data_IF_142486899685
#
_entry.id   IF_142486899685
#
_cell.length_a   1.000
_cell.length_b   1.000
_cell.length_c   1.000
_cell.angle_alpha   90.00
_cell.angle_beta   90.00
_cell.angle_gamma   90.00
#
_symmetry.space_group_name_H-M   'P 1'
#
loop_
_entity.id
_entity.type
_entity.pdbx_description
1 polymer ?
#
# COMPACT_ATOMS: atom_id res chain seq x y z
N UNK A 1 11.83 16.34 20.90
CA UNK A 1 12.72 15.63 21.07
C UNK A 1 12.16 14.42 21.80
N UNK A 2 11.34 14.85 23.49
CA UNK A 2 10.62 13.69 24.34
C UNK A 2 9.30 13.38 23.67
N UNK A 3 8.72 14.04 22.90
CA UNK A 3 7.45 14.01 22.47
C UNK A 3 7.04 12.98 21.47
N UNK A 4 7.60 12.75 20.65
CA UNK A 4 7.89 12.02 19.49
C UNK A 4 8.72 10.84 20.24
N UNK A 5 9.32 10.58 20.85
CA UNK A 5 9.53 9.19 21.28
C UNK A 5 7.99 9.11 22.00
N UNK A 6 7.84 9.64 23.12
CA UNK A 6 6.65 8.71 23.63
C UNK A 6 5.36 8.49 23.04
N UNK A 7 5.11 9.42 21.83
CA UNK A 7 4.38 8.98 20.35
C UNK A 7 5.00 7.40 19.86
N UNK A 8 5.95 7.85 19.27
CA UNK A 8 6.66 6.19 18.48
C UNK A 8 6.38 4.97 19.54
N UNK A 9 6.18 5.35 21.25
CA UNK A 9 6.26 4.28 21.85
C UNK A 9 5.14 3.72 22.18
N UNK A 10 4.12 5.09 22.04
CA UNK A 10 2.92 4.31 22.50
C UNK A 10 2.50 3.84 21.43
N UNK A 11 2.04 4.12 20.06
CA UNK A 11 1.89 3.80 19.15
C UNK A 11 2.05 2.23 18.48
N UNK A 12 3.50 2.14 19.07
CA UNK A 12 4.56 0.83 18.62
C UNK A 12 3.50 -0.05 20.16
N UNK A 13 3.08 0.26 21.21
CA UNK A 13 2.29 -0.77 22.41
C UNK A 13 1.40 -0.47 21.70
N UNK A 14 0.75 -0.24 21.05
CA UNK A 14 -0.79 0.11 20.69
C UNK A 14 -0.93 -1.28 19.41
N UNK A 15 -0.02 -1.14 18.26
CA UNK A 15 0.46 -1.96 17.29
C UNK A 15 0.71 -3.42 17.60
N UNK A 16 1.51 -3.07 19.14
CA UNK A 16 1.83 -4.68 19.36
C UNK A 16 0.71 -5.62 20.33
N UNK A 17 -0.20 -4.82 20.93
CA UNK A 17 -1.31 -4.88 21.66
C UNK A 17 -2.43 -5.65 20.59
N UNK A 18 -2.92 -4.88 19.56
CA UNK A 18 -3.35 -5.44 17.96
C UNK A 18 -2.94 -6.39 17.39
N UNK A 19 -1.54 -7.08 16.78
CA UNK A 19 -0.83 -7.95 16.69
C UNK A 19 -1.09 -9.27 17.48
N UNK A 20 -1.23 -9.12 18.62
CA UNK A 20 -1.30 -10.45 19.63
C UNK A 20 -3.44 -10.48 19.54
N UNK A 21 -3.65 -9.43 19.42
CA UNK A 21 -5.30 -9.84 19.50
C UNK A 21 -5.71 -10.71 18.02
N UNK A 22 -4.92 -10.10 17.36
CA UNK A 22 -5.42 -10.72 15.67
C UNK A 22 -4.44 -12.20 15.39
N UNK A 23 -3.33 -12.30 16.00
CA UNK A 23 -2.59 -13.37 16.38
C UNK A 23 -3.53 -15.16 16.49
N UNK A 24 -4.67 -14.32 17.43
CA UNK A 24 -5.34 -15.10 17.99
C UNK A 24 -6.53 -15.95 17.04
N UNK A 25 -6.77 -14.98 16.15
CA UNK A 25 -7.62 -15.45 14.85
C UNK A 25 -6.75 -15.98 13.46
N UNK A 26 -5.45 -15.56 13.45
CA UNK A 26 -4.78 -16.29 11.99
C UNK A 26 -3.59 -15.40 12.42
N UNK A 27 -2.57 -16.92 11.84
CA UNK A 27 -1.05 -17.20 12.06
C UNK A 27 -0.78 -16.17 11.34
N UNK A 28 -1.27 -15.36 10.27
CA UNK A 28 -0.56 -14.01 9.63
C UNK A 28 -1.25 -13.37 9.67
N UNK A 29 -0.31 -12.22 10.55
CA UNK A 29 -1.25 -11.01 10.79
C UNK A 29 0.08 -9.52 9.75
N UNK A 30 -0.85 -8.80 9.12
CA UNK A 30 -0.65 -7.56 8.72
C UNK A 30 -0.95 -6.49 9.14
N UNK A 31 -0.55 -5.33 9.53
CA UNK A 31 -0.96 -4.02 10.12
C UNK A 31 -0.42 -3.11 9.18
N UNK A 32 -1.26 -2.28 8.19
CA UNK A 32 -1.14 -0.79 8.23
C UNK A 32 -1.23 0.11 9.08
N UNK A 33 0.07 1.27 9.05
CA UNK A 33 -0.37 2.83 9.78
C UNK A 33 -1.03 3.30 8.47
N UNK A 34 -2.03 4.10 8.68
CA UNK A 34 -3.01 4.67 7.88
C UNK A 34 -2.01 6.45 8.31
N UNK A 35 -1.56 6.76 7.32
CA UNK A 35 -0.84 8.11 7.37
C UNK A 35 -0.78 8.74 6.08
N UNK A 36 -2.23 9.41 6.05
CA UNK A 36 -2.51 10.50 5.04
C UNK A 36 -1.52 11.59 5.41
N UNK A 37 -0.81 11.86 6.42
CA UNK A 37 0.14 13.36 6.25
C UNK A 37 1.15 13.75 5.55
N UNK A 38 1.42 11.91 5.79
CA UNK A 38 2.87 11.75 4.94
C UNK A 38 3.07 12.45 3.61
N UNK A 39 2.03 13.05 2.82
CA UNK A 39 1.90 13.93 1.49
C UNK A 39 2.19 15.15 2.40
N UNK A 40 2.72 15.28 3.12
CA UNK A 40 2.56 16.94 3.75
C UNK A 40 4.64 16.89 4.19
N UNK A 41 5.14 15.46 4.05
CA UNK A 41 6.20 15.97 4.93
C UNK A 41 7.32 16.03 3.56
N UNK A 42 8.38 17.16 3.93
CA UNK A 42 8.58 17.56 2.68
C UNK A 42 8.13 19.32 2.74
N UNK A 43 7.02 19.49 2.55
CA UNK A 43 6.37 20.80 2.66
C UNK A 43 6.63 21.83 3.24
N UNK A 44 6.74 23.54 2.95
CA UNK A 44 7.26 24.28 4.00
C UNK A 44 6.31 24.41 5.43
N UNK A 45 5.51 23.50 5.34
CA UNK A 45 4.71 23.92 6.37
C UNK A 45 4.98 22.57 7.43
N UNK A 46 5.60 21.35 7.42
CA UNK A 46 6.15 20.50 7.96
C UNK A 46 7.78 20.15 7.28
N UNK A 47 8.10 20.83 8.36
CA UNK A 47 9.69 20.60 7.79
C UNK A 47 10.18 19.68 9.20
N UNK A 48 10.19 18.39 8.49
CA UNK A 48 10.66 17.02 9.51
C UNK A 48 11.95 16.39 9.06
N UNK A 49 12.82 16.32 9.89
CA UNK A 49 14.06 15.62 8.54
C UNK A 49 13.84 13.92 8.42
N UNK A 50 14.24 13.81 6.72
CA UNK A 50 13.63 12.10 6.52
C UNK A 50 13.99 11.58 7.14
N UNK A 51 15.28 11.28 7.65
CA UNK A 51 16.18 10.05 8.57
C UNK A 51 15.02 10.49 9.98
N UNK A 52 14.76 11.32 10.42
CA UNK A 52 13.92 10.83 11.61
C UNK A 52 12.58 10.31 11.52
N UNK A 53 11.68 10.61 10.32
CA UNK A 53 10.72 9.98 9.83
C UNK A 53 11.05 8.40 9.95
N UNK A 54 12.24 8.27 8.90
CA UNK A 54 12.32 7.14 8.56
C UNK A 54 12.56 6.00 10.16
N UNK A 55 13.77 6.72 11.20
CA UNK A 55 13.46 6.07 12.05
C UNK A 55 13.02 5.77 12.64
N UNK A 56 11.60 6.60 12.93
CA UNK A 56 10.64 6.43 14.14
C UNK A 56 9.63 5.50 13.06
N UNK A 57 9.60 5.00 12.00
CA UNK A 57 8.64 4.24 11.22
C UNK A 57 9.34 2.83 11.52
N UNK A 58 10.64 2.73 11.42
CA UNK A 58 11.46 1.85 11.70
C UNK A 58 11.81 1.00 13.23
N UNK A 59 11.51 1.92 14.26
CA UNK A 59 11.34 1.74 15.37
C UNK A 59 9.97 1.23 15.55
N UNK A 60 9.05 1.52 15.16
CA UNK A 60 7.64 0.17 15.13
C UNK A 60 7.73 -0.35 14.43
N UNK A 61 8.42 -0.75 13.55
CA UNK A 61 8.28 -2.30 12.55
C UNK A 61 9.71 -2.99 13.15
N UNK A 62 10.09 -2.75 13.64
CA UNK A 62 11.65 -3.23 14.42
C UNK A 62 11.03 -3.88 15.30
N UNK A 63 10.18 -3.23 16.37
CA UNK A 63 9.07 -3.83 17.44
C UNK A 63 7.94 -4.56 17.17
N UNK A 64 7.30 -5.20 15.98
CA UNK A 64 6.73 -6.17 15.61
C UNK A 64 7.16 -7.46 15.36
N UNK A 65 8.02 -8.19 14.83
CA UNK A 65 8.63 -9.45 14.77
C UNK A 65 7.26 -10.52 14.02
N UNK A 66 7.50 -11.01 12.64
CA UNK A 66 6.56 -11.79 12.44
C UNK A 66 5.32 -11.16 12.18
N UNK A 67 4.99 -9.95 11.72
CA UNK A 67 3.58 -9.07 11.21
C UNK A 67 4.34 -8.45 10.27
N UNK A 68 3.57 -8.40 9.32
CA UNK A 68 3.79 -7.94 7.51
C UNK A 68 3.31 -6.40 8.03
N UNK A 69 4.17 -5.44 8.87
CA UNK A 69 4.00 -4.22 9.13
C UNK A 69 3.93 -3.32 7.73
N UNK A 70 2.97 -2.34 7.62
CA UNK A 70 2.96 -1.82 6.45
C UNK A 70 2.38 -0.23 6.34
N UNK A 71 2.33 0.70 5.51
CA UNK A 71 1.43 1.68 5.32
C UNK A 71 0.80 2.20 4.35
N UNK A 72 -0.61 3.10 4.85
CA UNK A 72 -1.48 2.71 3.56
C UNK A 72 -1.52 4.88 3.12
N UNK A 73 -1.59 5.30 1.93
CA UNK A 73 -0.92 6.92 1.82
C UNK A 73 -2.23 6.64 0.65
N UNK A 74 -3.04 7.32 0.87
CA UNK A 74 -4.04 7.67 -0.18
C UNK A 74 -3.81 8.45 -1.04
N UNK A 75 -2.76 9.51 -0.82
CA UNK A 75 -2.31 10.93 -1.22
C UNK A 75 -1.31 10.28 -2.43
N UNK A 76 -0.88 11.51 -2.96
CA UNK A 76 0.38 11.46 -3.37
C UNK A 76 1.57 12.15 -2.35
N UNK A 77 2.75 11.19 -2.08
CA UNK A 77 3.87 11.44 -0.80
C UNK A 77 5.43 10.98 -1.50
N UNK A 78 6.23 11.57 -0.65
CA UNK A 78 7.60 10.96 -0.88
C UNK A 78 7.84 9.70 -0.58
N UNK A 79 7.18 8.60 -1.53
CA UNK A 79 7.40 7.29 -1.81
C UNK A 79 8.88 6.86 -1.43
N UNK A 80 9.86 7.33 -2.08
CA UNK A 80 10.84 7.15 -2.25
C UNK A 80 11.29 7.34 -0.24
N UNK A 81 10.53 7.77 0.94
CA UNK A 81 10.93 8.05 1.88
C UNK A 81 10.62 6.78 2.47
N UNK A 82 9.39 6.32 2.31
CA UNK A 82 8.45 5.31 2.42
C UNK A 82 9.82 4.06 1.99
N UNK A 83 9.81 3.68 1.06
CA UNK A 83 10.54 2.55 0.12
C UNK A 83 12.22 2.65 0.75
N UNK A 84 12.72 3.63 1.96
CA UNK A 84 13.36 3.72 2.10
C UNK A 84 13.43 3.06 3.52
N UNK A 85 12.53 2.76 4.45
CA UNK A 85 12.87 2.43 5.80
C UNK A 85 12.20 0.90 5.40
N UNK A 86 12.11 0.25 6.15
CA UNK A 86 11.82 -1.54 6.91
C UNK A 86 10.38 -1.57 6.45
N UNK A 87 9.82 -0.76 5.52
CA UNK A 87 8.31 -1.13 5.18
C UNK A 87 8.03 -2.61 4.60
N UNK A 88 7.07 -3.04 4.99
CA UNK A 88 7.33 -4.60 3.84
C UNK A 88 5.70 -4.35 3.06
N UNK A 89 4.71 -3.14 3.93
CA UNK A 89 3.57 -3.46 2.74
C UNK A 89 3.21 -2.13 2.34
N UNK A 90 3.41 -2.07 1.31
CA UNK A 90 2.51 -0.49 0.64
C UNK A 90 1.57 -0.67 0.04
N UNK A 91 0.22 0.21 0.25
CA UNK A 91 -0.86 0.31 -0.22
C UNK A 91 -1.18 2.08 -0.55
N UNK A 92 -1.30 2.07 -1.98
CA UNK A 92 -0.99 3.54 -2.71
C UNK A 92 -2.20 3.04 -3.57
N UNK A 93 -3.25 4.30 -3.84
CA UNK A 93 -3.87 4.95 -4.83
C UNK A 93 -3.43 4.75 -6.45
N UNK A 94 -3.48 3.37 -6.85
CA UNK A 94 -3.01 3.04 -8.08
C UNK A 94 -4.30 3.70 -9.17
N UNK A 95 -5.34 3.98 -8.46
CA UNK A 95 -6.73 4.37 -9.61
C UNK A 95 -6.23 5.59 -9.96
N UNK A 96 -5.89 6.64 -9.20
CA UNK A 96 -5.44 8.30 -9.51
C UNK A 96 -4.11 8.32 -9.72
N UNK A 97 -3.27 7.86 -8.50
CA UNK A 97 -1.65 8.09 -8.43
C UNK A 97 -0.85 7.05 -8.90
N UNK A 98 -0.72 6.34 -10.32
CA UNK A 98 -0.34 4.64 -10.63
C UNK A 98 1.24 5.45 -10.75
N UNK A 99 1.25 6.57 -11.24
CA UNK A 99 2.62 7.14 -12.06
C UNK A 99 3.43 7.49 -10.33
N UNK A 100 3.33 7.43 -9.62
CA UNK A 100 3.82 8.38 -8.33
C UNK A 100 5.27 7.66 -7.83
N UNK A 101 4.71 5.90 -7.84
CA UNK A 101 6.03 4.71 -7.70
C UNK A 101 7.02 5.51 -8.90
N UNK A 102 6.78 5.32 -10.08
CA UNK A 102 7.68 5.34 -11.52
C UNK A 102 8.80 6.40 -10.74
N UNK A 103 8.63 6.86 -10.01
CA UNK A 103 9.64 8.48 -9.54
C UNK A 103 10.62 7.86 -8.71
N UNK A 104 10.58 6.57 -8.36
CA UNK A 104 11.50 6.11 -7.25
C UNK A 104 12.34 4.34 -8.24
N UNK A 105 12.11 4.04 -9.37
CA UNK A 105 12.22 2.90 -9.91
C UNK A 105 12.94 1.79 -8.87
N UNK A 106 14.72 2.58 -8.67
CA UNK A 106 15.26 1.55 -7.88
C UNK A 106 15.06 1.43 -6.62
N UNK A 107 14.33 2.28 -6.03
CA UNK A 107 13.98 2.06 -4.46
C UNK A 107 12.83 1.54 -4.55
N UNK A 108 12.01 1.28 -5.47
CA UNK A 108 10.88 0.33 -5.42
C UNK A 108 11.09 -1.03 -5.84
N UNK A 109 12.36 -1.14 -6.78
CA UNK A 109 12.99 -2.85 -7.30
C UNK A 109 14.20 -3.24 -6.17
N UNK A 110 14.63 -2.58 -5.06
CA UNK A 110 14.89 -2.61 -3.94
C UNK A 110 14.05 -3.35 -2.94
N UNK A 111 13.07 -2.26 -2.98
CA UNK A 111 11.19 -2.60 -2.05
C UNK A 111 11.01 -4.32 -2.34
N UNK A 112 10.95 -4.64 -3.84
CA UNK A 112 10.66 -5.86 -4.45
C UNK A 112 11.62 -6.86 -3.87
N UNK A 113 12.84 -6.73 -4.36
CA UNK A 113 14.29 -7.59 -4.13
C UNK A 113 13.77 -7.83 -2.74
N UNK A 114 13.84 -7.48 -1.49
CA UNK A 114 14.09 -7.36 -0.04
C UNK A 114 12.24 -8.12 0.21
N UNK A 115 11.47 -8.81 -0.71
CA UNK A 115 10.30 -8.96 -0.49
C UNK A 115 8.72 -8.21 -0.39
N UNK A 116 9.05 -7.03 0.03
CA UNK A 116 8.06 -6.27 0.16
C UNK A 116 6.61 -6.24 -0.86
N UNK A 117 5.70 -5.76 -0.38
CA UNK A 117 4.51 -5.95 -1.22
C UNK A 117 4.14 -5.01 -1.96
N UNK A 118 3.49 -4.62 -2.76
CA UNK A 118 2.51 -3.39 -3.19
C UNK A 118 0.87 -3.76 -3.11
N UNK A 119 0.65 -3.21 -2.73
CA UNK A 119 -0.82 -3.44 -2.60
C UNK A 119 -1.46 -2.03 -3.47
N UNK A 120 -1.83 -2.60 -4.98
CA UNK A 120 -2.40 -1.77 -5.43
C UNK A 120 -3.97 -1.11 -5.33
N UNK A 121 -4.07 -0.18 -4.81
CA UNK A 121 -5.42 0.53 -4.96
C UNK A 121 -5.93 1.04 -6.54
N UNK A 122 -6.22 0.00 -7.23
CA UNK A 122 -6.86 0.12 -8.07
C UNK A 122 -8.56 0.00 -8.76
N UNK A 123 -9.08 -0.67 -7.19
CA UNK A 123 -10.82 -0.37 -7.48
C UNK A 123 -11.12 1.36 -7.02
N UNK A 124 -12.05 1.81 -7.65
CA UNK A 124 -11.83 3.11 -7.45
C UNK A 124 -12.92 3.27 -6.28
N UNK A 125 -13.16 3.96 -5.47
CA UNK A 125 -13.81 4.85 -4.26
C UNK A 125 -14.76 5.69 -4.59
N UNK A 126 -14.96 6.43 -5.52
CA UNK A 126 -15.65 7.50 -6.26
C UNK A 126 -17.02 6.46 -6.61
N UNK A 127 -18.24 7.16 -6.21
CA UNK A 127 -19.76 6.14 -6.39
C UNK A 127 -19.97 6.26 -7.77
N UNK A 128 -19.44 7.27 -9.09
CA UNK A 128 -19.69 7.28 -10.49
C UNK A 128 -18.79 6.19 -10.78
N UNK A 129 -17.53 6.38 -10.68
CA UNK A 129 -16.58 6.04 -11.01
C UNK A 129 -16.44 3.96 -10.72
N UNK A 130 -17.17 3.71 -9.71
CA UNK A 130 -17.16 2.35 -9.21
C UNK A 130 -18.48 1.80 -10.06
N UNK A 131 -19.25 2.52 -9.88
CA UNK A 131 -20.91 2.27 -11.07
C UNK A 131 -20.31 1.89 -12.58
N UNK A 132 -19.28 2.65 -12.63
CA UNK A 132 -18.71 2.92 -14.27
C UNK A 132 -17.96 1.43 -14.98
N UNK A 133 -17.07 0.66 -13.84
CA UNK A 133 -15.71 0.23 -14.12
C UNK A 133 -16.23 -1.59 -13.96
N UNK A 134 -15.62 -2.51 -14.29
CA UNK A 134 -15.91 -3.94 -14.44
C UNK A 134 -14.87 -4.31 -14.49
N UNK A 135 -14.60 -5.94 -13.78
CA UNK A 135 -12.84 -6.44 -13.62
C UNK A 135 -12.49 -6.21 -14.72
N UNK A 136 -12.73 -6.67 -15.94
CA UNK A 136 -11.81 -5.96 -17.28
C UNK A 136 -11.42 -4.47 -17.70
N UNK A 137 -11.93 -4.05 -17.27
CA UNK A 137 -11.63 -2.25 -17.64
C UNK A 137 -10.54 -2.14 -16.65
N UNK A 138 -11.02 -2.87 -15.25
CA UNK A 138 -9.53 -2.76 -14.46
C UNK A 138 -8.79 -3.43 -14.74
N UNK A 139 -8.59 -4.69 -15.05
CA UNK A 139 -7.63 -5.35 -15.75
C UNK A 139 -6.65 -4.65 -16.60
N UNK A 140 -7.28 -4.43 -17.52
CA UNK A 140 -6.60 -3.81 -18.62
C UNK A 140 -5.62 -2.15 -17.99
N UNK A 141 -6.57 -1.38 -17.42
CA UNK A 141 -6.19 -0.53 -16.20
C UNK A 141 -4.57 -1.12 -15.68
N UNK A 142 -4.29 -1.98 -14.74
CA UNK A 142 -3.82 -2.48 -14.30
C UNK A 142 -2.35 -2.89 -14.89
N UNK A 143 -2.80 -3.44 -16.36
CA UNK A 143 -1.53 -4.18 -16.86
C UNK A 143 -1.44 -2.92 -18.05
N UNK A 144 -1.71 -1.81 -18.06
CA UNK A 144 -0.80 -0.50 -18.64
C UNK A 144 -0.21 -0.25 -17.53
N UNK A 145 -0.42 0.17 -16.14
CA UNK A 145 0.44 0.40 -14.95
C UNK A 145 1.71 -0.42 -14.90
N UNK A 146 1.55 -2.45 -14.95
CA UNK A 146 2.79 -3.00 -14.65
C UNK A 146 3.57 -2.48 -16.39
N UNK A 147 3.23 -1.96 -17.08
CA UNK A 147 3.43 -2.06 -18.68
C UNK A 147 4.36 -0.60 -19.03
N UNK A 148 4.09 0.59 -17.99
CA UNK A 148 4.51 1.86 -17.54
C UNK A 148 5.68 1.43 -16.92
N UNK A 149 5.83 0.49 -15.67
CA UNK A 149 6.31 -0.05 -14.53
C UNK A 149 7.63 -0.22 -15.36
N UNK A 150 7.62 -1.33 -15.76
CA UNK A 150 8.38 -2.32 -16.84
C UNK A 150 9.33 -1.42 -17.83
N UNK A 151 8.83 -0.39 -18.61
CA UNK A 151 9.09 0.60 -18.86
C UNK A 151 10.44 1.44 -18.60
N UNK A 152 9.75 1.55 -16.93
CA UNK A 152 10.72 2.46 -16.22
C UNK A 152 11.62 1.71 -15.28
N UNK A 153 11.69 0.36 -16.03
CA UNK A 153 12.92 -0.58 -14.71
C UNK A 153 12.21 -1.02 -13.46
N UNK A 154 11.15 -1.52 -13.08
CA UNK A 154 10.35 -2.27 -12.21
C UNK A 154 9.94 -3.28 -13.50
N UNK A 155 10.60 -4.79 -13.11
CA UNK A 155 10.08 -5.85 -13.86
C UNK A 155 8.64 -6.24 -13.41
N UNK A 156 8.08 -6.66 -14.63
CA UNK A 156 6.55 -6.99 -14.29
C UNK A 156 6.59 -8.80 -13.46
N UNK A 157 7.59 -9.51 -13.88
CA UNK A 157 8.20 -11.08 -12.94
C UNK A 157 8.69 -10.20 -11.41
N UNK A 158 8.87 -9.21 -10.94
CA UNK A 158 8.98 -8.98 -9.52
C UNK A 158 7.88 -8.53 -9.02
N UNK A 159 6.84 -7.40 -10.27
CA UNK A 159 6.14 -6.47 -9.68
C UNK A 159 4.58 -7.73 -9.28
N UNK A 160 4.16 -8.12 -9.74
CA UNK A 160 3.44 -9.27 -10.04
C UNK A 160 2.67 -10.39 -9.08
N UNK A 161 3.95 -10.77 -8.72
CA UNK A 161 3.86 -11.64 -7.67
C UNK A 161 3.60 -11.19 -6.04
N UNK A 162 4.77 -9.37 -6.56
CA UNK A 162 4.68 -9.09 -4.87
C UNK A 162 3.24 -8.40 -4.93
N UNK A 163 1.91 -8.46 -6.37
CA UNK A 163 0.36 -7.28 -6.09
C UNK A 163 0.07 -8.01 -4.92
N UNK A 164 -0.83 -6.68 -4.15
CA UNK A 164 -2.11 -7.46 -3.51
C UNK A 164 -2.98 -6.17 -4.22
N UNK A 165 -4.46 -7.03 -4.57
CA UNK A 165 -5.23 -5.99 -4.87
C UNK A 165 -6.40 -5.32 -4.21
N UNK A 166 -6.48 -3.81 -4.09
CA UNK A 166 -7.53 -3.19 -2.89
C UNK A 166 -8.07 -2.46 -3.52
N UNK A 167 -9.22 -2.18 -3.14
CA UNK A 167 -10.22 -0.54 -3.25
C UNK A 167 -8.69 0.89 -3.37
N UNK A 168 -8.76 1.93 -3.47
CA UNK A 168 -7.74 3.18 -3.58
C UNK A 168 -8.04 3.68 -2.48
N UNK A 169 -8.75 3.23 -1.49
CA UNK A 169 -8.65 4.15 0.00
C UNK A 169 -9.91 3.18 0.57
N UNK A 170 -10.20 3.75 1.79
CA UNK A 170 -11.37 3.56 2.44
C UNK A 170 -12.76 3.55 2.41
N UNK A 171 -13.60 2.76 2.67
CA UNK A 171 -15.08 2.44 1.42
C UNK A 171 -16.09 3.26 3.01
N UNK A 172 -15.57 3.49 3.94
CA UNK A 172 -16.55 4.08 4.98
C UNK A 172 -17.88 5.32 5.02
N UNK A 173 -17.10 5.99 3.72
CA UNK A 173 -18.35 7.15 3.30
C UNK A 173 -19.00 6.44 2.22
N UNK A 174 -18.88 5.38 1.58
CA UNK A 174 -19.96 5.44 0.72
C UNK A 174 -21.12 4.42 1.44
N UNK A 175 -22.22 4.80 0.35
CA UNK A 175 -23.26 3.87 1.01
C UNK A 175 -23.32 2.55 0.80
N UNK A 176 -23.50 1.33 1.51
CA UNK A 176 -24.00 0.15 1.44
C UNK A 176 -23.36 -0.87 0.57
N UNK A 177 -24.20 -0.48 -0.70
CA UNK A 177 -24.42 -1.15 -2.32
C UNK A 177 -22.96 -0.57 -2.57
N UNK A 178 -22.65 0.46 -2.64
CA UNK A 178 -21.39 0.65 -3.37
C UNK A 178 -20.45 0.59 -2.74
N UNK A 179 -20.30 0.75 -1.38
CA UNK A 179 -19.46 -0.53 -0.76
C UNK A 179 -19.42 -1.88 -1.37
N UNK A 180 -20.26 -2.64 -1.05
CA UNK A 180 -20.16 -4.02 -1.66
C UNK A 180 -19.96 -4.11 -2.79
N UNK A 181 -20.24 -3.19 -3.58
CA UNK A 181 -20.05 -3.39 -5.50
C UNK A 181 -18.76 -3.21 -5.32
N UNK A 182 -17.82 -2.32 -4.92
CA UNK A 182 -16.61 -1.80 -4.91
C UNK A 182 -15.56 -3.65 -4.30
N UNK A 183 -15.90 -3.64 -3.37
CA UNK A 183 -15.72 -5.20 -2.76
C UNK A 183 -15.41 -6.24 -3.50
N UNK A 184 -16.98 -6.31 -4.66
CA UNK A 184 -17.11 -7.26 -5.30
C UNK A 184 -16.22 -6.78 -6.96
N UNK A 185 -16.24 -5.82 -7.13
CA UNK A 185 -14.99 -6.12 -8.37
C UNK A 185 -14.06 -5.87 -7.89
N UNK A 186 -13.38 -5.77 -6.49
CA UNK A 186 -11.60 -6.47 -5.89
C UNK A 186 -11.69 -7.56 -6.06
N UNK A 187 -12.53 -8.58 -5.37
CA UNK A 187 -12.96 -10.17 -5.52
C UNK A 187 -12.90 -10.59 -7.25
N UNK A 188 -13.50 -10.26 -7.73
CA UNK A 188 -13.61 -10.48 -9.48
C UNK A 188 -12.64 -10.11 -9.92
N UNK A 189 -11.91 -8.83 -10.01
CA UNK A 189 -10.95 -8.49 -10.74
C UNK A 189 -9.54 -9.31 -9.92
N UNK A 190 -9.42 -9.59 -9.39
CA UNK A 190 -8.51 -10.40 -8.53
C UNK A 190 -8.27 -12.04 -8.73
N UNK A 191 -9.76 -12.69 -8.80
CA UNK A 191 -10.01 -13.68 -9.72
C UNK A 191 -9.52 -13.61 -11.12
N UNK A 192 -9.80 -12.72 -11.77
CA UNK A 192 -9.72 -12.63 -13.22
C UNK A 192 -8.27 -12.41 -13.35
N UNK A 193 -7.31 -11.44 -12.40
CA UNK A 193 -5.85 -11.72 -12.89
C UNK A 193 -4.93 -13.04 -12.37
N UNK A 194 -5.32 -13.51 -11.40
CA UNK A 194 -5.15 -14.71 -10.88
C UNK A 194 -5.68 -15.74 -11.76
N UNK A 195 -6.06 -15.96 -12.59
CA UNK A 195 -6.66 -16.58 -13.91
C UNK A 195 -5.72 -16.41 -15.05
N UNK A 196 -5.28 -15.23 -15.43
CA UNK A 196 -4.06 -14.94 -16.67
C UNK A 196 -2.94 -14.82 -16.20
N UNK A 197 -2.38 -14.61 -15.00
CA UNK A 197 -1.10 -14.77 -14.53
C UNK A 197 -0.51 -16.45 -13.99
N UNK A 198 -1.89 -16.92 -13.54
CA UNK A 198 -1.78 -18.51 -13.00
C UNK A 198 -1.36 -19.86 -14.21
N UNK A 199 -2.15 -19.29 -15.10
CA UNK A 199 -2.40 -19.78 -16.43
C UNK A 199 -0.46 -19.94 -17.09
N UNK A 200 0.25 -18.80 -16.90
CA UNK A 200 1.45 -18.65 -17.24
C UNK A 200 2.65 -19.00 -16.16
N UNK A 201 2.28 -19.39 -14.83
CA UNK A 201 3.39 -20.23 -14.42
C UNK A 201 3.28 -21.45 -14.26
#
# INVERSE_FOLDING_TARGET
>A
PVGRDVLVKYLLRVAQWQAEQLRRLSGTVILALDEPYLASVGSAIVSLPREEVIAALDEIFDGLPGVLCGIHCCANTDWGLLLASKVGYLSFDAYEYADSLLLYPEEVSAFLARGGVLAFGVVPTAREAIAAETPESLADRLERILDRYAARGIPREAAVPAAVITPACGLGTLPEESAERALRLTVELSALLRARYGATS
#
